data_IF_234781259261
#
_entry.id   IF_234781259261
#
_cell.length_a   1.000
_cell.length_b   1.000
_cell.length_c   1.000
_cell.angle_alpha   90.00
_cell.angle_beta   90.00
_cell.angle_gamma   90.00
#
_symmetry.space_group_name_H-M   'P 1'
#
loop_
_entity.id
_entity.type
_entity.pdbx_description
1 polymer ?
#
# COMPACT_ATOMS: atom_id res chain seq x y z
N UNK A 1 -74.64 49.51 21.31
CA UNK A 1 -73.90 49.29 20.90
C UNK A 1 -73.09 47.84 21.83
N UNK A 2 -73.87 46.57 21.80
CA UNK A 2 -73.03 45.50 22.91
C UNK A 2 -71.99 44.86 21.71
N UNK A 3 -70.68 45.05 22.20
CA UNK A 3 -69.82 44.44 21.80
C UNK A 3 -69.64 43.10 22.58
N UNK A 4 -69.93 42.42 21.43
CA UNK A 4 -69.80 40.36 22.09
C UNK A 4 -68.05 40.58 22.12
N UNK A 5 -67.53 40.00 23.34
CA UNK A 5 -65.94 38.94 23.05
C UNK A 5 -66.26 38.25 22.88
N UNK A 6 -65.37 37.49 21.55
CA UNK A 6 -65.37 36.45 21.50
C UNK A 6 -64.79 35.70 22.75
N UNK A 7 -65.74 34.06 22.87
CA UNK A 7 -65.46 33.35 23.94
C UNK A 7 -63.73 32.71 23.30
N UNK A 8 -62.87 33.07 23.86
CA UNK A 8 -61.30 31.97 24.38
C UNK A 8 -61.38 31.03 24.60
N UNK A 9 -61.97 29.97 23.90
CA UNK A 9 -61.92 28.66 24.04
C UNK A 9 -60.35 27.92 24.84
N UNK A 10 -60.43 27.84 26.28
CA UNK A 10 -58.89 27.44 26.44
C UNK A 10 -58.43 26.00 25.56
N UNK A 11 -58.04 26.03 24.51
CA UNK A 11 -57.48 25.03 24.09
C UNK A 11 -55.96 24.69 24.95
N UNK A 12 -56.09 24.08 26.20
CA UNK A 12 -55.12 23.66 26.51
C UNK A 12 -54.49 22.22 26.76
N UNK A 13 -55.38 21.11 26.00
CA UNK A 13 -54.65 19.84 25.94
C UNK A 13 -53.79 19.98 24.38
N UNK A 14 -54.07 20.57 23.38
CA UNK A 14 -53.52 20.23 22.07
C UNK A 14 -52.14 20.95 21.97
N UNK A 15 -51.91 21.89 22.98
CA UNK A 15 -50.36 22.41 23.17
C UNK A 15 -49.51 21.79 23.55
N UNK A 16 -49.73 20.94 24.56
CA UNK A 16 -48.61 20.08 25.22
C UNK A 16 -48.37 18.82 24.14
N UNK A 17 -49.38 18.24 23.48
CA UNK A 17 -49.26 17.13 22.21
C UNK A 17 -48.38 17.94 21.15
N UNK A 18 -48.24 19.32 20.73
CA UNK A 18 -47.75 19.67 19.72
C UNK A 18 -46.05 19.58 20.38
N UNK A 19 -46.68 20.60 21.81
CA UNK A 19 -44.93 20.35 22.57
C UNK A 19 -43.94 19.34 22.47
N UNK A 20 -44.70 18.33 23.01
CA UNK A 20 -44.11 16.88 22.60
C UNK A 20 -44.36 16.15 21.38
N UNK A 21 -44.48 16.21 20.11
CA UNK A 21 -44.17 16.19 18.91
C UNK A 21 -43.25 16.35 18.62
N UNK A 22 -42.94 18.22 18.60
CA UNK A 22 -41.87 18.45 18.24
C UNK A 22 -40.79 18.30 18.99
N UNK A 23 -40.74 18.20 20.58
CA UNK A 23 -39.46 17.33 20.98
C UNK A 23 -38.99 16.07 20.78
N UNK A 24 -40.07 15.41 20.17
CA UNK A 24 -39.37 13.61 19.40
C UNK A 24 -39.16 14.39 18.27
N UNK A 25 -39.74 15.28 17.27
CA UNK A 25 -38.78 15.47 16.55
C UNK A 25 -37.36 16.24 16.41
N UNK A 26 -37.57 16.77 16.95
CA UNK A 26 -36.02 17.49 17.82
C UNK A 26 -35.14 16.62 18.20
N UNK A 27 -35.34 15.45 18.93
CA UNK A 27 -34.35 14.54 19.07
C UNK A 27 -33.88 13.77 18.39
N UNK A 28 -34.97 12.87 17.20
CA UNK A 28 -34.48 12.54 15.88
C UNK A 28 -33.47 13.19 15.30
N UNK A 29 -33.90 14.32 15.16
CA UNK A 29 -33.25 15.04 14.52
C UNK A 29 -31.55 15.01 14.60
N UNK A 30 -31.72 15.61 16.08
CA UNK A 30 -30.25 15.43 17.09
C UNK A 30 -29.60 14.34 16.57
N UNK A 31 -29.84 13.20 16.86
CA UNK A 31 -29.47 11.79 16.99
C UNK A 31 -29.13 11.22 15.75
N UNK A 32 -29.58 11.74 14.68
CA UNK A 32 -29.56 11.61 12.95
C UNK A 32 -28.31 12.21 13.17
N UNK A 33 -27.68 13.56 13.43
CA UNK A 33 -26.94 14.06 12.74
C UNK A 33 -25.72 14.27 13.73
N UNK A 34 -25.64 13.73 14.62
CA UNK A 34 -24.31 12.92 15.54
C UNK A 34 -23.74 11.76 14.59
N UNK A 35 -24.93 11.00 14.59
CA UNK A 35 -24.30 9.71 13.59
C UNK A 35 -23.11 9.84 12.44
N UNK A 36 -23.75 10.94 11.65
CA UNK A 36 -23.69 11.53 10.00
C UNK A 36 -21.61 11.96 10.32
N UNK A 37 -21.23 12.70 11.59
CA UNK A 37 -20.64 13.39 12.27
C UNK A 37 -19.23 12.26 12.79
N UNK A 38 -19.84 11.13 13.32
CA UNK A 38 -19.46 9.83 13.96
C UNK A 38 -18.79 8.85 12.46
N UNK A 39 -18.89 9.10 11.36
CA UNK A 39 -19.06 8.40 10.40
C UNK A 39 -17.78 9.60 9.34
N UNK A 40 -17.75 9.98 9.72
CA UNK A 40 -17.00 11.46 8.94
C UNK A 40 -15.77 11.63 9.60
N UNK A 41 -15.66 11.62 10.77
CA UNK A 41 -14.31 11.46 11.88
C UNK A 41 -13.72 9.76 11.25
N UNK A 42 -14.69 9.15 11.70
CA UNK A 42 -13.76 7.80 11.15
C UNK A 42 -12.89 7.55 9.89
N UNK A 43 -13.69 7.91 8.84
CA UNK A 43 -13.45 8.17 7.27
C UNK A 43 -11.95 9.28 7.49
N UNK A 44 -11.93 10.41 8.02
CA UNK A 44 -10.80 11.04 8.32
C UNK A 44 -9.39 10.43 8.69
N UNK A 45 -9.72 10.30 9.86
CA UNK A 45 -9.03 9.17 10.57
C UNK A 45 -8.26 7.94 9.70
N UNK A 46 -8.81 7.09 9.28
CA UNK A 46 -8.70 6.26 8.09
C UNK A 46 -7.55 6.92 6.55
N UNK A 47 -8.18 7.96 6.42
CA UNK A 47 -7.31 8.67 4.93
C UNK A 47 -5.91 9.05 5.82
N UNK A 48 -6.01 9.90 7.37
CA UNK A 48 -5.10 10.00 7.77
C UNK A 48 -3.76 8.79 8.22
N UNK A 49 -4.07 7.79 8.42
CA UNK A 49 -3.29 6.84 8.83
C UNK A 49 -2.71 6.20 7.69
N UNK A 50 -3.69 6.27 6.67
CA UNK A 50 -3.21 5.92 5.07
C UNK A 50 -2.34 6.71 4.48
N UNK A 51 -2.34 7.77 4.65
CA UNK A 51 -1.13 9.14 4.35
C UNK A 51 -0.14 8.58 5.56
N UNK A 52 0.05 8.79 6.25
CA UNK A 52 1.22 8.20 7.25
C UNK A 52 1.80 6.98 6.56
N UNK A 53 0.77 6.19 6.48
CA UNK A 53 1.82 4.50 5.36
C UNK A 53 2.16 4.88 4.45
N UNK A 54 1.74 5.45 3.67
CA UNK A 54 2.12 6.18 2.24
C UNK A 54 3.46 6.74 2.37
N UNK A 55 3.86 8.22 3.37
CA UNK A 55 5.17 8.39 3.50
C UNK A 55 5.97 7.20 4.28
N UNK A 56 5.76 6.81 5.50
CA UNK A 56 6.90 5.64 6.05
C UNK A 56 7.04 4.33 4.74
N UNK A 57 6.36 4.08 3.90
CA UNK A 57 6.77 3.50 2.71
C UNK A 57 7.21 3.61 1.47
N UNK A 58 7.37 5.16 1.72
CA UNK A 58 8.21 6.10 0.00
C UNK A 58 9.29 6.25 0.85
N UNK A 59 9.27 6.37 2.25
CA UNK A 59 10.76 6.74 2.79
C UNK A 59 11.76 5.36 2.63
N UNK A 60 10.75 3.85 2.85
CA UNK A 60 11.02 2.80 2.74
C UNK A 60 12.14 2.89 1.19
N UNK A 61 11.04 3.02 -0.02
CA UNK A 61 11.67 2.98 -1.46
C UNK A 61 12.76 4.12 -1.51
N UNK A 62 13.29 5.16 -0.68
CA UNK A 62 14.19 5.78 -0.92
C UNK A 62 15.33 5.47 -0.45
N UNK A 63 14.66 4.42 0.79
CA UNK A 63 16.11 4.01 1.53
C UNK A 63 16.75 2.84 1.00
N UNK A 64 15.74 2.22 0.53
CA UNK A 64 16.16 0.96 -1.03
C UNK A 64 16.83 1.50 -1.96
N UNK A 65 16.56 2.43 -2.74
CA UNK A 65 17.46 3.36 -4.09
C UNK A 65 18.98 3.90 -3.39
N UNK A 66 18.36 4.44 -2.39
CA UNK A 66 20.01 4.57 -1.94
C UNK A 66 20.96 3.66 -1.66
N UNK A 67 20.50 2.09 -1.02
CA UNK A 67 21.14 0.92 -0.79
C UNK A 67 21.71 0.66 -2.47
N UNK A 68 21.32 1.02 -3.56
CA UNK A 68 21.30 0.33 -5.12
C UNK A 68 22.73 0.71 -5.37
N UNK A 69 23.78 0.05 -5.93
CA UNK A 69 24.62 0.76 -6.51
C UNK A 69 24.79 -0.30 -8.26
N UNK A 70 26.15 0.62 -9.12
CA UNK A 70 25.51 -0.18 -10.23
C UNK A 70 26.36 -1.82 -10.16
N UNK A 71 27.03 -2.25 -9.11
CA UNK A 71 27.77 -3.37 -8.72
C UNK A 71 27.17 -3.82 -7.40
N UNK A 72 25.85 -3.78 -6.96
CA UNK A 72 25.25 -4.25 -5.78
C UNK A 72 25.16 -5.83 -6.88
N UNK A 73 25.46 -6.68 -6.01
CA UNK A 73 25.32 -8.32 -6.24
C UNK A 73 23.99 -8.31 -5.50
N UNK A 74 23.61 -9.18 -6.25
CA UNK A 74 22.47 -9.74 -5.54
C UNK A 74 22.39 -11.02 -5.72
N UNK A 75 22.15 -11.41 -3.76
CA UNK A 75 22.48 -13.19 -3.19
C UNK A 75 20.93 -13.85 -3.55
N UNK A 76 19.58 -13.73 -3.65
CA UNK A 76 18.35 -14.24 -3.08
C UNK A 76 18.16 -14.26 -1.55
N UNK A 77 18.98 -13.55 -1.50
CA UNK A 77 19.25 -13.43 0.52
C UNK A 77 19.02 -12.02 1.15
N UNK A 78 18.28 -11.98 2.04
CA UNK A 78 18.00 -10.58 2.77
C UNK A 78 17.65 -9.55 2.02
N UNK A 79 16.82 -9.71 1.43
CA UNK A 79 15.60 -8.70 1.00
C UNK A 79 16.76 -8.39 -0.77
N UNK A 80 17.45 -9.29 -0.79
CA UNK A 80 18.22 -8.64 -2.69
C UNK A 80 17.20 -9.53 -3.46
N UNK A 81 17.19 -9.76 -4.71
CA UNK A 81 16.23 -11.08 -5.08
C UNK A 81 16.54 -10.62 -6.78
N UNK A 82 17.36 -12.19 -7.61
CA UNK A 82 16.63 -11.61 -9.14
C UNK A 82 15.84 -12.56 -9.64
N UNK A 83 14.94 -11.40 -10.88
CA UNK A 83 14.30 -12.09 -11.28
C UNK A 83 14.21 -13.21 -11.80
N UNK A 84 13.59 -13.78 -12.74
CA UNK A 84 13.56 -14.87 -13.68
C UNK A 84 14.31 -14.00 -14.71
N UNK A 85 15.31 -14.86 -14.79
CA UNK A 85 15.88 -14.71 -16.46
C UNK A 85 17.10 -13.41 -15.89
N UNK A 86 18.01 -13.30 -14.44
CA UNK A 86 18.57 -12.57 -14.18
C UNK A 86 19.68 -13.35 -14.48
N UNK A 87 21.21 -12.73 -15.13
CA UNK A 87 22.21 -13.32 -15.48
C UNK A 87 23.44 -12.65 -14.74
N UNK A 88 24.34 -13.34 -14.32
CA UNK A 88 25.53 -13.22 -13.85
C UNK A 88 26.48 -12.15 -14.44
N UNK A 89 27.16 -10.73 -13.86
CA UNK A 89 27.51 -10.75 -12.62
C UNK A 89 26.85 -10.54 -11.19
N UNK A 90 25.59 -9.67 -11.88
CA UNK A 90 24.99 -9.32 -10.65
C UNK A 90 24.19 -10.33 -10.19
N UNK A 91 23.72 -10.93 -10.44
CA UNK A 91 23.11 -12.40 -10.01
C UNK A 91 23.81 -13.32 -9.41
N UNK A 92 24.11 -13.40 -8.13
CA UNK A 92 25.22 -14.43 -7.48
C UNK A 92 24.90 -16.12 -8.19
N UNK A 93 22.95 -16.29 -7.27
CA UNK A 93 22.45 -17.29 -7.92
C UNK A 93 21.44 -17.12 -9.28
N UNK A 94 20.85 -18.32 -9.92
CA UNK A 94 20.09 -17.83 -10.65
C UNK A 94 19.35 -17.62 -10.08
N UNK A 95 17.94 -17.00 -10.49
CA UNK A 95 16.10 -17.16 -10.14
C UNK A 95 15.84 -18.58 -10.27
N UNK A 96 15.05 -19.08 -9.73
CA UNK A 96 14.31 -20.50 -9.93
C UNK A 96 13.49 -19.86 -11.14
N UNK A 97 13.86 -20.82 -12.52
CA UNK A 97 13.28 -20.70 -13.70
C UNK A 97 12.05 -20.92 -13.39
N UNK A 98 10.87 -19.47 -14.31
CA UNK A 98 9.53 -19.92 -14.21
C UNK A 98 9.47 -21.17 -15.28
N UNK A 99 8.49 -21.86 -14.90
CA UNK A 99 8.43 -23.18 -15.88
C UNK A 99 8.26 -22.75 -17.22
N UNK A 100 9.04 -23.20 -18.00
CA UNK A 100 9.05 -22.19 -19.47
C UNK A 100 7.41 -22.53 -20.20
N UNK A 101 6.41 -21.94 -20.09
CA UNK A 101 5.36 -22.30 -20.98
C UNK A 101 5.97 -22.62 -22.41
N UNK A 102 5.57 -23.85 -22.55
CA UNK A 102 6.00 -24.26 -24.22
C UNK A 102 4.44 -23.32 -24.64
N UNK A 103 5.27 -22.64 -26.10
CA UNK A 103 4.76 -22.06 -27.02
C UNK A 103 4.57 -23.47 -27.83
N UNK A 104 2.94 -23.57 -28.27
CA UNK A 104 2.38 -24.36 -29.08
C UNK A 104 2.82 -25.02 -29.84
N UNK A 105 3.31 -26.81 -29.46
CA UNK A 105 3.52 -27.69 -29.85
C UNK A 105 1.85 -28.41 -30.12
N UNK A 106 1.15 -28.58 -31.25
CA UNK A 106 0.15 -29.33 -31.29
C UNK A 106 0.83 -30.89 -30.98
N UNK A 107 -0.12 -31.94 -30.31
CA UNK A 107 -0.29 -33.37 -29.93
C UNK A 107 0.41 -33.55 -28.97
N UNK A 108 -0.03 -34.00 -28.31
CA UNK A 108 0.20 -35.03 -27.28
C UNK A 108 -0.47 -34.57 -25.57
N UNK A 109 -1.38 -35.93 -25.54
CA UNK A 109 -2.17 -36.06 -24.12
C UNK A 109 -1.43 -36.54 -23.15
N UNK A 110 -0.88 -35.79 -22.75
CA UNK A 110 -0.18 -36.01 -21.21
C UNK A 110 -0.35 -35.23 -20.49
N UNK A 111 -1.30 -35.79 -18.81
CA UNK A 111 -1.66 -34.68 -18.12
C UNK A 111 -0.13 -34.21 -17.15
N UNK A 112 0.57 -33.08 -17.55
CA UNK A 112 1.98 -32.94 -16.93
C UNK A 112 1.15 -31.94 -15.90
N UNK A 113 2.03 -32.11 -14.35
CA UNK A 113 1.53 -31.19 -13.77
C UNK A 113 1.65 -30.03 -13.72
N UNK A 114 0.96 -28.49 -14.34
CA UNK A 114 1.00 -27.41 -14.29
C UNK A 114 2.08 -27.11 -13.28
N UNK A 115 3.27 -26.66 -13.16
CA UNK A 115 3.98 -26.16 -12.41
C UNK A 115 3.61 -24.61 -12.11
N UNK A 116 4.04 -24.46 -10.75
CA UNK A 116 3.01 -23.55 -10.10
C UNK A 116 3.45 -22.00 -10.34
N UNK A 117 2.21 -21.80 -10.95
CA UNK A 117 2.53 -20.01 -11.77
C UNK A 117 3.82 -19.16 -10.85
N UNK A 118 4.84 -18.80 -11.64
CA UNK A 118 5.28 -17.52 -10.76
C UNK A 118 4.89 -16.80 -9.73
N UNK A 119 4.99 -17.00 -8.48
CA UNK A 119 4.49 -15.90 -7.90
C UNK A 119 5.33 -14.85 -7.48
N UNK A 120 5.02 -13.90 -7.54
CA UNK A 120 5.74 -12.67 -7.94
C UNK A 120 6.27 -12.81 -5.67
N UNK A 121 7.55 -12.32 -5.77
CA UNK A 121 8.39 -12.06 -4.36
C UNK A 121 7.37 -11.34 -3.51
N UNK A 122 6.54 -9.94 -3.76
CA UNK A 122 5.83 -9.54 -2.62
C UNK A 122 4.85 -10.41 -2.29
N UNK A 123 4.24 -11.64 -2.65
CA UNK A 123 3.42 -12.16 -2.60
C UNK A 123 3.56 -13.81 -2.06
N UNK A 124 5.31 -13.85 -1.98
CA UNK A 124 5.65 -15.12 -1.67
C UNK A 124 5.85 -15.20 -0.24
N UNK A 125 5.48 -15.85 0.76
CA UNK A 125 5.89 -15.65 2.11
C UNK A 125 6.92 -16.32 3.07
N UNK A 126 7.88 -16.75 2.25
CA UNK A 126 8.75 -17.07 2.22
C UNK A 126 10.03 -15.90 1.82
N UNK A 127 9.30 -14.84 0.84
CA UNK A 127 10.44 -14.06 0.84
C UNK A 127 11.02 -12.82 2.48
N UNK A 128 12.44 -13.21 2.35
CA UNK A 128 13.00 -12.24 3.59
C UNK A 128 13.12 -10.77 3.17
N UNK A 129 12.04 -9.93 3.84
CA UNK A 129 11.86 -8.75 3.91
C UNK A 129 13.57 -7.94 4.39
N UNK A 130 13.99 -6.59 4.24
CA UNK A 130 15.10 -5.71 4.74
C UNK A 130 14.23 -4.57 5.46
N UNK A 131 14.58 -4.33 6.38
CA UNK A 131 13.52 -3.29 7.28
C UNK A 131 14.69 -1.80 6.94
N UNK A 132 13.74 -0.86 6.80
CA UNK A 132 13.93 0.66 6.28
C UNK A 132 13.71 1.18 7.64
N UNK A 133 15.06 1.38 8.54
CA UNK A 133 15.38 1.65 9.75
C UNK A 133 15.82 3.49 9.98
N UNK A 134 16.44 3.76 8.17
CA UNK A 134 17.18 5.31 8.23
C UNK A 134 15.90 6.39 9.02
N UNK A 135 15.11 6.61 8.41
CA UNK A 135 13.31 6.73 8.70
C UNK A 135 13.46 6.91 9.90
N UNK A 136 13.16 5.26 9.83
CA UNK A 136 12.18 4.60 11.37
C UNK A 136 12.78 5.64 12.44
N UNK A 137 13.88 5.31 12.45
CA UNK A 137 15.13 5.79 13.85
C UNK A 137 14.91 7.45 13.76
N UNK A 138 14.21 8.22 12.86
CA UNK A 138 14.25 9.94 13.01
C UNK A 138 13.39 10.14 13.35
N UNK A 139 11.84 9.64 13.66
CA UNK A 139 10.55 9.60 13.77
C UNK A 139 10.40 9.53 15.17
N UNK A 140 9.19 10.38 15.84
CA UNK A 140 9.20 10.24 17.14
C UNK A 140 7.97 8.65 17.66
N UNK A 141 8.16 8.00 19.36
CA UNK A 141 7.03 7.21 19.40
C UNK A 141 5.78 7.30 18.89
N UNK A 142 5.10 8.27 19.31
CA UNK A 142 3.84 8.84 18.84
C UNK A 142 3.19 8.05 17.11
N UNK A 143 4.52 8.61 16.39
CA UNK A 143 4.48 8.23 15.28
C UNK A 143 4.59 6.91 14.60
N UNK A 144 5.17 6.37 15.40
CA UNK A 144 5.75 4.93 15.30
C UNK A 144 4.58 3.70 16.14
N UNK A 145 3.90 4.12 16.97
CA UNK A 145 2.65 3.41 17.59
C UNK A 145 1.32 3.99 16.48
N UNK A 146 1.70 5.05 15.76
CA UNK A 146 0.04 4.69 15.04
C UNK A 146 0.62 3.96 13.63
N UNK A 147 1.97 3.55 12.99
CA UNK A 147 2.21 3.31 11.84
C UNK A 147 2.34 1.65 12.23
N UNK A 148 2.92 1.30 13.18
CA UNK A 148 3.01 -0.09 13.41
C UNK A 148 2.26 -0.33 14.85
N UNK A 149 2.92 -2.26 15.04
CA UNK A 149 1.84 -2.62 16.19
C UNK A 149 2.69 -2.17 17.45
N UNK A 150 2.74 -3.24 18.48
CA UNK A 150 3.01 -2.34 19.88
C UNK A 150 4.61 -3.21 19.73
N UNK A 151 5.32 -3.98 18.50
CA UNK A 151 5.81 -4.52 18.39
C UNK A 151 6.81 -3.29 17.53
N UNK A 152 6.33 -2.13 17.15
CA UNK A 152 7.48 -1.14 16.90
C UNK A 152 8.10 -1.44 15.52
N UNK A 153 7.40 -2.33 14.69
CA UNK A 153 8.17 -2.66 12.69
C UNK A 153 8.16 -1.66 12.12
N UNK A 154 9.46 -1.61 11.62
CA UNK A 154 9.41 -0.64 10.88
C UNK A 154 8.85 -0.79 9.57
N UNK A 155 8.65 0.37 8.21
CA UNK A 155 8.48 -0.55 6.89
C UNK A 155 9.96 -1.13 6.57
N UNK A 156 9.58 -1.88 5.38
CA UNK A 156 10.41 -3.15 4.75
C UNK A 156 10.44 -3.19 3.59
N UNK A 157 11.18 -3.42 2.51
CA UNK A 157 11.04 -3.47 1.71
C UNK A 157 12.27 -4.73 0.59
N UNK A 158 11.80 -4.87 -0.48
CA UNK A 158 12.92 -5.91 -1.40
C UNK A 158 13.55 -5.44 -2.31
N UNK A 159 14.39 -5.78 -3.08
CA UNK A 159 14.77 -5.21 -3.96
C UNK A 159 15.66 -6.48 -5.43
N UNK A 160 14.80 -6.13 -6.43
CA UNK A 160 14.40 -7.52 -6.89
C UNK A 160 15.57 -7.37 -8.34
N UNK A 161 16.52 -7.63 -8.93
CA UNK A 161 17.40 -7.42 -10.19
C UNK A 161 16.37 -7.80 -11.41
N UNK A 162 16.06 -6.93 -12.28
CA UNK A 162 15.05 -7.24 -13.38
C UNK A 162 16.14 -7.15 -14.92
N UNK A 163 17.57 -7.57 -14.92
CA UNK A 163 18.35 -7.21 -15.82
C UNK A 163 19.19 -5.98 -16.48
N UNK A 164 19.46 -6.22 -17.61
CA UNK A 164 20.17 -5.22 -18.18
C UNK A 164 19.22 -4.47 -18.94
N UNK A 165 19.10 -3.07 -19.36
CA UNK A 165 18.01 -3.08 -20.63
C UNK A 165 18.80 -2.00 -21.50
N UNK A 166 18.26 -1.89 -22.11
CA UNK A 166 18.83 -0.42 -23.44
C UNK A 166 18.15 0.55 -23.09
N UNK A 167 19.33 1.73 -22.92
CA UNK A 167 19.50 3.26 -22.39
C UNK A 167 18.30 3.63 -23.65
N UNK A 168 16.88 4.65 -23.90
CA UNK A 168 16.99 4.97 -25.17
C UNK A 168 17.92 5.80 -25.74
N UNK A 169 17.68 6.73 -26.49
CA UNK A 169 18.10 7.88 -27.51
C UNK A 169 19.58 8.28 -27.47
N UNK A 170 20.00 7.49 -26.96
CA UNK A 170 21.91 7.24 -27.64
C UNK A 170 22.73 6.53 -27.87
N UNK A 171 21.38 4.99 -27.91
CA UNK A 171 22.44 3.52 -27.89
C UNK A 171 22.30 3.56 -29.46
N UNK A 172 21.95 4.50 -30.44
CA UNK A 172 22.95 4.20 -31.81
C UNK A 172 23.67 4.41 -32.60
N UNK A 173 24.28 5.75 -31.53
CA UNK A 173 25.83 6.06 -32.39
C UNK A 173 26.49 5.64 -32.32
N UNK A 174 27.63 4.83 -33.74
CA UNK A 174 28.77 4.36 -33.95
C UNK A 174 29.49 4.28 -32.54
N UNK A 175 29.94 3.23 -31.53
CA UNK A 175 31.19 3.43 -30.60
C UNK A 175 30.64 3.62 -29.32
N UNK A 176 29.66 3.69 -28.84
CA UNK A 176 28.78 3.51 -27.42
C UNK A 176 29.19 1.99 -27.33
N UNK A 177 30.05 1.26 -25.88
CA UNK A 177 29.46 0.09 -25.72
C UNK A 177 28.81 -0.32 -24.43
N UNK A 178 28.33 1.16 -24.22
CA UNK A 178 27.68 0.86 -22.41
C UNK A 178 26.78 1.79 -22.59
N UNK A 179 25.40 0.89 -23.50
CA UNK A 179 24.18 1.40 -23.94
C UNK A 179 22.95 0.69 -22.52
N UNK A 180 23.72 -0.27 -21.92
CA UNK A 180 22.93 -1.35 -21.19
C UNK A 180 23.42 -0.86 -19.70
N UNK A 181 22.49 -1.06 -18.93
CA UNK A 181 22.55 -0.65 -17.48
C UNK A 181 21.64 -1.67 -16.41
N UNK A 182 21.79 -1.74 -15.55
CA UNK A 182 20.94 -2.39 -14.60
C UNK A 182 19.50 -2.10 -14.11
N UNK A 183 18.48 -2.68 -14.38
CA UNK A 183 16.95 -2.39 -13.90
C UNK A 183 16.90 -2.87 -12.49
N UNK A 184 16.02 -2.38 -11.66
CA UNK A 184 16.10 -2.87 -10.17
C UNK A 184 14.50 -2.55 -9.96
N UNK A 185 13.57 -3.86 -9.64
CA UNK A 185 12.09 -3.05 -9.11
C UNK A 185 12.29 -3.20 -7.49
N UNK A 186 11.72 -2.38 -6.90
CA UNK A 186 12.27 -2.28 -5.35
C UNK A 186 10.44 -2.16 -4.79
N UNK A 187 10.15 -2.82 -3.89
CA UNK A 187 8.64 -3.27 -3.70
C UNK A 187 8.85 -2.55 -1.92
N UNK A 188 8.33 -1.59 -1.55
CA UNK A 188 7.79 -1.56 -0.33
C UNK A 188 6.68 -1.56 0.27
N UNK A 189 6.48 -1.88 1.71
CA UNK A 189 5.44 -2.14 2.32
C UNK A 189 5.64 -1.58 3.64
N UNK A 190 4.32 -1.46 4.24
CA UNK A 190 4.03 -1.75 5.68
C UNK A 190 4.19 -2.81 6.10
N UNK A 191 4.40 -3.53 7.19
CA UNK A 191 4.18 -4.96 7.59
C UNK A 191 2.70 -5.35 7.98
N UNK A 192 2.15 -6.18 7.31
CA UNK A 192 0.72 -6.29 8.11
C UNK A 192 0.36 -6.02 8.82
N UNK A 193 -0.68 -4.98 9.53
CA UNK A 193 -1.00 -4.70 11.20
C UNK A 193 -2.70 -5.16 11.16
N UNK A 194 -3.53 -5.60 11.88
CA UNK A 194 -4.56 -5.94 11.76
C UNK A 194 -5.43 -4.47 12.33
N UNK A 195 -6.58 -4.32 11.33
CA UNK A 195 -7.00 -2.69 12.12
C UNK A 195 -6.37 -1.57 10.95
N UNK A 196 -5.15 -1.67 10.64
CA UNK A 196 -4.50 -1.00 9.93
C UNK A 196 -4.23 -0.77 8.58
N UNK A 197 -4.67 0.20 7.44
CA UNK A 197 -4.23 0.03 6.16
C UNK A 197 -3.38 -0.90 5.45
N UNK A 198 -3.38 -1.60 5.13
CA UNK A 198 -2.15 -2.36 4.22
C UNK A 198 -1.53 -1.33 3.21
N UNK A 199 -0.69 -0.68 2.80
CA UNK A 199 0.60 -0.03 1.75
C UNK A 199 1.30 -0.76 1.12
N UNK A 200 1.44 -0.98 0.00
CA UNK A 200 2.58 -1.14 -0.58
C UNK A 200 2.93 -0.19 -1.86
N UNK A 201 4.01 0.42 -2.43
CA UNK A 201 4.45 0.61 -3.74
C UNK A 201 5.66 -0.33 -3.85
N UNK A 202 5.78 0.25 -5.00
CA UNK A 202 6.35 -0.74 -6.51
C UNK A 202 6.83 0.49 -6.81
N UNK A 203 8.36 0.52 -7.27
CA UNK A 203 8.82 1.86 -8.20
C UNK A 203 9.89 0.21 -9.08
N UNK A 204 10.07 0.76 -10.07
CA UNK A 204 11.57 0.57 -11.10
C UNK A 204 12.67 1.62 -11.25
N UNK A 205 13.70 1.32 -10.17
CA UNK A 205 15.23 1.95 -10.24
C UNK A 205 16.08 1.91 -11.14
N UNK A 206 17.36 2.71 -11.63
CA UNK A 206 18.16 2.30 -12.35
C UNK A 206 19.19 3.54 -11.20
N UNK A 207 20.08 2.53 -11.02
CA UNK A 207 21.35 3.47 -10.40
C UNK A 207 22.33 4.13 -11.40
#
# INVERSE_FOLDING_TARGET
>A
MSVRQPNLRTQRGATLLVALVMLIVMTLLGLASIRGTSMQEKMGANMYDRSLAFQAVESALREAEASITVTTTVTNSNGLYCLPGGTPPLCAVAAPTPPSGGEGGEGGSESTPVAPAYSERWNDSTTQWRQATTWWGQIDTAMKARLSDTSNTPPEFIIEYMGEFEDGTGCGQRGSTSCRGPRYRITARMPPVEGRPNVALQTTYRP
#
